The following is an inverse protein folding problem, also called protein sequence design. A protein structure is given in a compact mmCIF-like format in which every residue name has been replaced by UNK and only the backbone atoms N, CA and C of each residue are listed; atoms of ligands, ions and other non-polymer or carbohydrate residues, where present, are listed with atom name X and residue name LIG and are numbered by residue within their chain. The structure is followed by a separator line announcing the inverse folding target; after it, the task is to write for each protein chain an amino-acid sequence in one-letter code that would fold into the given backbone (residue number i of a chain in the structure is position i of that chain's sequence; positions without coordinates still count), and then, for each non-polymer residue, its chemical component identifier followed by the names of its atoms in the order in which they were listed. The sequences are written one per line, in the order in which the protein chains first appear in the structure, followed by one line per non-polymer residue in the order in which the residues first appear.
data_IF_485451117616
#
_entry.id   IF_485451117616
#
_cell.length_a   1.000
_cell.length_b   1.000
_cell.length_c   1.000
_cell.angle_alpha   90.00
_cell.angle_beta   90.00
_cell.angle_gamma   90.00
#
_symmetry.space_group_name_H-M   'P 1'
#
loop_
_entity.id
_entity.type
_entity.pdbx_description
1 polymer ?
#
# COMPACT_ATOMS: atom_id res chain seq x y z
N UNK A 1 -26.46 5.03 -6.27
CA UNK A 1 -25.02 4.29 -6.93
C UNK A 1 -24.23 4.68 -7.98
N UNK A 2 -24.50 5.64 -8.59
CA UNK A 2 -23.73 5.70 -9.53
C UNK A 2 -22.51 6.45 -9.02
N UNK A 3 -22.88 7.66 -8.19
CA UNK A 3 -22.10 8.30 -7.09
C UNK A 3 -21.37 7.94 -6.12
N UNK A 4 -21.69 5.91 -5.47
CA UNK A 4 -20.77 5.82 -5.21
C UNK A 4 -19.60 5.33 -5.94
N UNK A 5 -19.82 4.74 -7.04
CA UNK A 5 -18.94 3.97 -8.26
C UNK A 5 -17.56 5.35 -8.22
N UNK A 6 -18.37 6.51 -8.71
CA UNK A 6 -16.97 7.13 -9.00
C UNK A 6 -16.63 8.10 -7.65
N UNK A 7 -17.29 8.19 -6.11
CA UNK A 7 -16.20 8.26 -5.25
C UNK A 7 -15.64 6.73 -5.01
N UNK A 8 -15.76 6.07 -5.24
CA UNK A 8 -15.08 4.87 -4.97
C UNK A 8 -13.82 4.64 -5.57
N UNK A 9 -14.29 4.92 -6.94
CA UNK A 9 -12.75 4.92 -8.21
C UNK A 9 -11.50 6.53 -7.66
N UNK A 10 -12.10 7.25 -7.43
CA UNK A 10 -11.38 8.57 -7.04
C UNK A 10 -11.03 8.41 -5.59
N UNK A 11 -11.59 7.65 -4.52
CA UNK A 11 -11.13 7.40 -3.55
C UNK A 11 -9.80 5.77 -3.56
N UNK A 12 -10.04 5.41 -4.23
CA UNK A 12 -9.16 4.13 -4.71
C UNK A 12 -7.97 4.88 -5.30
N UNK A 13 -7.74 5.46 -6.32
CA UNK A 13 -6.99 6.14 -6.68
C UNK A 13 -6.17 7.32 -6.16
N UNK A 14 -6.54 8.02 -4.64
CA UNK A 14 -5.91 8.87 -3.99
C UNK A 14 -5.38 7.83 -2.98
N UNK A 15 -5.70 6.76 -2.20
CA UNK A 15 -5.24 5.79 -1.66
C UNK A 15 -3.76 5.02 -2.09
N UNK A 16 -3.55 5.01 -3.32
CA UNK A 16 -2.87 4.08 -4.34
C UNK A 16 -1.63 5.17 -4.65
N UNK A 17 -2.07 6.58 -4.67
CA UNK A 17 -0.84 7.48 -4.53
C UNK A 17 -0.49 8.06 -3.40
N UNK A 18 -1.33 7.66 -1.90
CA UNK A 18 -0.99 7.76 -1.00
C UNK A 18 0.03 6.62 -0.19
N UNK A 19 -0.17 5.24 -0.72
CA UNK A 19 0.92 4.53 -0.50
C UNK A 19 2.03 4.52 -1.38
N UNK A 20 2.36 5.10 -3.20
CA UNK A 20 3.14 5.50 -3.84
C UNK A 20 4.23 5.94 -2.85
N UNK A 21 3.54 7.17 -2.43
CA UNK A 21 4.13 7.83 -1.42
C UNK A 21 4.97 7.76 -0.51
N UNK A 22 4.13 7.36 0.15
CA UNK A 22 4.64 6.74 1.88
C UNK A 22 5.51 5.71 1.59
N UNK A 23 5.80 4.53 0.65
CA UNK A 23 6.82 3.55 -0.05
C UNK A 23 7.81 4.44 -0.42
N UNK A 24 8.28 5.71 -1.14
CA UNK A 24 9.18 6.49 -1.95
C UNK A 24 9.85 6.99 -0.86
N UNK A 25 8.87 7.92 0.55
CA UNK A 25 9.38 8.57 1.60
C UNK A 25 10.17 7.06 2.29
N UNK A 26 9.63 6.11 2.66
CA UNK A 26 10.18 5.15 3.01
C UNK A 26 11.64 4.49 2.76
N UNK A 27 11.83 4.45 1.55
CA UNK A 27 12.95 4.14 0.78
C UNK A 27 13.74 5.08 1.16
N UNK A 28 13.49 6.63 0.61
CA UNK A 28 14.21 7.76 0.84
C UNK A 28 15.12 7.70 2.01
N UNK A 29 14.37 7.29 3.55
CA UNK A 29 14.80 7.79 5.20
C UNK A 29 15.87 5.95 5.21
N UNK A 30 15.61 5.36 4.27
CA UNK A 30 16.27 3.91 4.58
C UNK A 30 17.67 4.66 4.18
N UNK A 31 18.27 5.13 2.94
CA UNK A 31 19.53 5.77 3.05
C UNK A 31 20.35 6.26 4.04
N UNK A 32 19.66 6.74 5.34
CA UNK A 32 20.21 7.19 6.37
C UNK A 32 20.70 5.88 7.40
N UNK A 33 20.35 4.87 7.05
CA UNK A 33 20.57 3.22 7.92
C UNK A 33 21.48 2.92 6.97
N UNK A 34 21.48 1.40 7.63
CA UNK A 34 22.62 0.55 7.33
C UNK A 34 22.27 0.24 5.61
N UNK A 35 23.42 -0.32 4.91
CA UNK A 35 23.11 -1.10 3.86
C UNK A 35 21.82 -2.60 3.34
N UNK A 36 21.57 -2.84 4.60
CA UNK A 36 20.45 -4.25 4.67
C UNK A 36 19.47 -3.61 4.83
N UNK A 37 19.45 -2.54 5.44
CA UNK A 37 18.25 -1.74 5.68
C UNK A 37 17.84 -1.16 4.74
N UNK A 38 18.65 -0.40 3.84
CA UNK A 38 18.62 0.07 2.48
C UNK A 38 17.83 -0.44 1.45
N UNK A 39 18.67 -2.37 1.46
CA UNK A 39 18.13 -3.12 0.48
C UNK A 39 16.58 -4.00 0.69
N UNK A 40 16.11 -3.60 1.98
CA UNK A 40 14.97 -4.26 2.54
C UNK A 40 14.20 -3.68 1.93
N UNK A 41 14.21 -2.25 2.24
CA UNK A 41 13.33 -0.97 2.55
C UNK A 41 13.27 -0.95 0.49
N UNK A 42 14.25 -0.98 -0.19
CA UNK A 42 13.97 -1.09 -1.72
C UNK A 42 13.29 -1.84 -2.22
N UNK A 43 13.37 -3.74 -1.78
CA UNK A 43 12.33 -4.99 -1.81
C UNK A 43 11.46 -4.46 -2.03
N UNK A 44 11.13 -4.17 -0.50
CA UNK A 44 9.95 -4.27 -0.16
C UNK A 44 8.78 -2.67 -0.54
N UNK A 45 9.94 -1.56 -0.42
CA UNK A 45 8.83 -0.72 -0.67
C UNK A 45 8.97 -0.23 -2.07
N UNK A 46 9.99 -0.77 -3.14
CA UNK A 46 10.02 -0.82 -4.55
C UNK A 46 8.85 -1.79 -4.99
N UNK A 47 8.56 -2.39 -4.52
CA UNK A 47 7.37 -3.72 -5.01
C UNK A 47 6.33 -3.02 -4.78
N UNK A 48 6.16 -2.30 -3.23
CA UNK A 48 5.06 -1.73 -2.91
C UNK A 48 4.64 -0.47 -3.64
N UNK A 49 5.65 0.20 -4.05
CA UNK A 49 5.70 1.33 -4.63
C UNK A 49 4.91 0.82 -6.57
N UNK A 50 5.65 0.02 -6.73
CA UNK A 50 5.58 -0.37 -8.19
C UNK A 50 4.05 -0.97 -8.12
N UNK A 51 3.91 -1.67 -7.21
CA UNK A 51 2.15 -2.25 -6.98
C UNK A 51 0.85 -1.47 -7.24
N UNK A 52 1.42 -0.24 -6.23
CA UNK A 52 0.60 1.03 -6.23
C UNK A 52 0.19 1.61 -7.06
N UNK A 53 1.24 1.85 -8.00
CA UNK A 53 1.24 2.63 -9.22
C UNK A 53 0.63 1.80 -10.45
N UNK A 54 0.71 0.49 -10.24
CA UNK A 54 0.24 -0.48 -11.92
C UNK A 54 -1.11 -0.50 -10.85
N UNK A 55 -1.75 -0.36 -9.72
CA UNK A 55 -3.24 -0.73 -9.39
C UNK A 55 -3.84 0.74 -9.41
N UNK A 56 -3.61 1.82 -9.53
CA UNK A 56 -3.36 3.67 -9.88
C UNK A 56 -3.91 3.39 -11.25
N UNK A 57 -3.04 2.79 -12.25
CA UNK A 57 -3.91 2.79 -13.74
C UNK A 57 -4.56 1.99 -13.78
N UNK A 58 -4.87 0.46 -13.52
CA UNK A 58 -6.02 -0.30 -13.52
C UNK A 58 -7.48 -0.02 -12.66
N UNK A 59 -7.39 0.93 -11.63
CA UNK A 59 -8.33 1.60 -11.57
C UNK A 59 -9.35 2.85 -11.95
N UNK A 60 -7.81 3.44 -12.93
CA UNK A 60 -8.38 4.88 -13.79
C UNK A 60 -8.88 4.25 -15.02
N UNK A 61 -8.69 3.10 -15.60
CA UNK A 61 -8.98 2.46 -17.12
C UNK A 61 -9.69 1.61 -16.85
N UNK A 62 -10.74 1.05 -15.42
CA UNK A 62 -11.74 0.10 -14.85
C UNK A 62 -13.08 1.38 -15.76
N UNK A 63 -13.67 0.50 -16.13
CA UNK A 63 -14.91 1.06 -16.99
C UNK A 63 -16.34 0.49 -16.26
N UNK A 64 -16.18 -0.71 -15.80
CA UNK A 64 -17.24 -1.15 -15.02
C UNK A 64 -16.68 -1.68 -13.66
N UNK A 65 -18.13 -1.74 -12.86
CA UNK A 65 -17.69 -1.66 -11.01
C UNK A 65 -16.80 -3.00 -10.90
N UNK A 66 -17.26 -4.26 -11.40
CA UNK A 66 -16.80 -5.01 -11.25
C UNK A 66 -15.15 -5.62 -11.20
N UNK A 67 -14.94 -4.60 -12.39
CA UNK A 67 -13.01 -4.35 -12.70
C UNK A 67 -12.50 -3.43 -11.84
N UNK A 68 -13.33 -2.77 -11.56
CA UNK A 68 -13.04 -1.73 -10.82
C UNK A 68 -12.20 -2.43 -9.41
N UNK A 69 -13.66 -2.92 -8.85
CA UNK A 69 -13.54 -3.61 -7.23
C UNK A 69 -12.30 -4.92 -7.36
N UNK A 70 -12.35 -5.75 -8.32
CA UNK A 70 -11.23 -6.73 -8.34
C UNK A 70 -9.54 -5.77 -8.76
N UNK A 71 -9.66 -4.95 -9.48
CA UNK A 71 -8.20 -3.94 -9.48
C UNK A 71 -8.07 -3.47 -8.02
N UNK A 72 -8.70 -2.58 -7.59
CA UNK A 72 -8.33 -1.88 -6.27
C UNK A 72 -8.25 -3.07 -5.19
N UNK A 73 -9.42 -4.16 -4.54
CA UNK A 73 -9.08 -5.56 -4.00
C UNK A 73 -7.55 -6.20 -4.40
N UNK A 74 -6.76 -6.52 -5.49
CA UNK A 74 -5.63 -6.75 -5.77
C UNK A 74 -4.68 -5.96 -5.34
N UNK A 75 -4.51 -4.75 -5.64
CA UNK A 75 -3.96 -3.91 -5.24
C UNK A 75 -3.66 -3.60 -3.28
N UNK A 76 -4.87 -3.28 -3.00
CA UNK A 76 -5.07 -3.23 -1.62
C UNK A 76 -4.33 -4.33 -0.51
N UNK A 77 -4.93 -5.37 -1.15
CA UNK A 77 -4.35 -6.96 -0.34
C UNK A 77 -2.38 -6.91 -0.87
N UNK A 78 -2.02 -6.91 -1.86
CA UNK A 78 -0.53 -6.71 -2.27
C UNK A 78 0.21 -5.51 -1.30
N UNK A 79 -0.33 -4.25 -0.90
CA UNK A 79 0.06 -3.35 -0.54
C UNK A 79 -0.12 -3.46 1.00
N UNK A 80 -0.62 -3.96 1.59
CA UNK A 80 -1.36 -4.60 2.69
C UNK A 80 -0.47 -5.87 3.40
N UNK A 81 -0.04 -6.81 2.67
CA UNK A 81 0.59 -7.78 2.68
C UNK A 81 2.12 -7.25 2.69
N UNK A 82 2.43 -6.11 1.79
CA UNK A 82 4.14 -5.31 2.21
C UNK A 82 3.98 -4.94 3.01
N UNK A 83 3.30 -3.83 3.57
CA UNK A 83 2.76 -3.53 4.63
C UNK A 83 3.41 -3.60 5.92
N UNK A 84 2.76 -5.06 6.63
CA UNK A 84 3.46 -5.71 7.33
C UNK A 84 4.81 -5.54 7.26
N UNK A 85 5.53 -6.36 6.11
CA UNK A 85 7.07 -6.16 6.25
C UNK A 85 7.97 -5.31 6.68
N UNK A 86 7.39 -3.89 7.23
CA UNK A 86 7.73 -3.03 7.15
C UNK A 86 7.81 -3.05 9.27
N UNK A 87 6.76 -3.56 9.81
CA UNK A 87 6.81 -3.94 11.12
C UNK A 87 7.77 -5.17 11.62
N UNK A 88 8.27 -5.88 10.61
CA UNK A 88 9.16 -6.93 11.03
C UNK A 88 10.56 -6.23 10.55
N UNK A 89 10.73 -5.77 9.59
CA UNK A 89 12.46 -4.92 9.50
C UNK A 89 12.64 -3.89 11.11
N UNK A 90 11.62 -3.07 10.83
CA UNK A 90 11.67 -1.96 11.98
C UNK A 90 11.96 -2.57 13.57
N UNK A 91 11.75 -2.84 13.82
CA UNK A 91 12.37 -3.51 15.04
C UNK A 91 13.92 -4.35 15.50
N UNK A 92 14.01 -5.47 14.06
CA UNK A 92 14.91 -6.07 14.18
C UNK A 92 15.84 -5.44 14.42
N UNK A 93 17.16 -6.36 15.06
CA UNK A 93 18.43 -6.04 15.38
C UNK A 93 19.33 -6.62 14.16
N UNK A 94 19.31 -7.47 13.50
CA UNK A 94 19.66 -7.71 12.17
C UNK A 94 19.99 -6.81 11.39
N UNK A 95 19.31 -5.61 11.03
CA UNK A 95 19.28 -4.38 10.40
C UNK A 95 19.96 -3.41 11.03
N UNK A 96 20.02 -3.29 12.20
CA UNK A 96 20.59 -2.61 12.98
C UNK A 96 20.34 -0.44 12.44
N UNK A 97 18.95 -0.10 12.31
CA UNK A 97 18.82 0.84 12.25
C UNK A 97 18.73 1.75 13.04
N UNK A 98 18.75 2.96 12.57
CA UNK A 98 18.25 4.28 13.69
C UNK A 98 16.93 3.84 14.44
N UNK A 99 16.54 4.60 15.34
CA UNK A 99 15.15 4.75 16.09
C UNK A 99 14.44 5.80 14.61
N UNK A 100 15.08 6.46 13.93
CA UNK A 100 14.04 7.41 13.05
C UNK A 100 13.78 6.58 11.99
N UNK A 101 14.67 5.47 11.33
CA UNK A 101 13.97 4.87 10.26
C UNK A 101 12.80 4.08 10.24
N UNK A 102 13.22 3.33 11.75
CA UNK A 102 12.16 2.10 12.37
C UNK A 102 11.17 3.10 12.62
N UNK A 103 10.80 4.41 13.14
CA UNK A 103 9.78 4.99 13.27
C UNK A 103 9.16 5.24 12.29
N UNK A 104 9.60 5.85 10.66
CA UNK A 104 9.03 5.94 9.60
C UNK A 104 8.19 4.58 8.68
N UNK A 105 8.88 3.70 9.07
CA UNK A 105 8.78 2.10 8.92
C UNK A 105 7.64 1.44 9.41
N UNK A 106 7.49 1.64 10.84
CA UNK A 106 6.17 1.07 11.28
C UNK A 106 4.91 2.34 11.48
N UNK A 107 5.00 3.64 10.97
CA UNK A 107 4.21 4.94 10.75
C UNK A 107 3.90 3.99 9.25
N UNK A 108 4.76 4.47 8.23
CA UNK A 108 4.50 3.59 6.60
C UNK A 108 3.17 2.44 7.21
N UNK A 109 4.11 1.53 7.84
CA UNK A 109 3.17 -0.06 7.65
C UNK A 109 1.68 0.04 8.52
N UNK A 110 1.85 1.15 9.38
CA UNK A 110 0.37 1.13 10.08
C UNK A 110 -0.44 1.76 9.45
N UNK A 111 -0.31 3.07 8.64
CA UNK A 111 -0.91 3.65 7.53
C UNK A 111 -1.43 2.87 6.92
N UNK A 112 -0.52 2.15 5.95
CA UNK A 112 -1.04 1.33 4.96
C UNK A 112 -1.54 0.25 5.20
N UNK A 113 -1.67 -0.90 6.66
CA UNK A 113 -2.46 -1.68 6.88
C UNK A 113 -4.23 -1.92 7.28
N UNK A 114 -3.90 -0.41 7.94
CA UNK A 114 -5.09 0.77 8.49
C UNK A 114 -5.92 0.66 7.58
N UNK A 115 -5.57 1.82 6.23
CA UNK A 115 -6.10 1.96 5.04
C UNK A 115 -6.40 1.42 4.34
N UNK A 116 -5.98 0.18 4.04
CA UNK A 116 -5.66 -1.13 3.02
C UNK A 116 -7.49 -2.35 3.67
N UNK A 117 -6.89 -2.75 5.08
CA UNK A 117 -8.08 -3.01 5.18
C UNK A 117 -9.81 -2.31 5.56
N UNK A 118 -9.27 -1.09 5.91
CA UNK A 118 -11.07 0.04 5.58
C UNK A 118 -11.54 -0.37 4.10
N UNK A 119 -10.25 -0.27 3.44
CA UNK A 119 -10.87 0.07 1.97
C UNK A 119 -11.19 -1.36 1.45
N UNK A 120 -10.71 -2.30 2.28
CA UNK A 120 -11.15 -4.12 1.59
C UNK A 120 -12.41 -3.54 2.06
N UNK A 121 -12.58 -3.53 3.24
CA UNK A 121 -13.66 -3.77 3.21
C UNK A 121 -15.10 -3.28 2.53
N UNK A 122 -14.97 -1.30 1.88
CA UNK A 122 -15.45 -0.84 1.69
C UNK A 122 -15.92 -1.10 0.01
N UNK A 123 -14.92 -1.31 -0.70
CA UNK A 123 -15.25 -2.05 -1.95
C UNK A 123 -15.86 -3.12 -2.10
N UNK A 124 -15.48 -4.33 -1.16
CA UNK A 124 -16.56 -5.69 -1.29
C UNK A 124 -17.83 -4.47 -0.89
N UNK A 125 -17.95 -3.93 -0.22
CA UNK A 125 -19.82 -3.41 -0.04
C UNK A 125 -20.29 -3.15 -1.16
N UNK A 126 -19.46 -2.25 -1.50
CA UNK A 126 -19.51 -1.24 -3.20
C UNK A 126 -19.86 -2.24 -4.14
N UNK A 127 -18.87 -3.30 -4.12
CA UNK A 127 -18.51 -4.04 -5.85
C UNK A 127 -19.04 -5.08 -5.89
N UNK A 128 -19.29 -5.71 -4.66
CA UNK A 128 -19.44 -7.13 -4.25
C UNK A 128 -18.26 -8.00 -4.61
N UNK A 129 -17.26 -7.26 -4.85
CA UNK A 129 -15.95 -8.31 -4.82
C UNK A 129 -15.63 -9.01 -3.76
N UNK A 130 -15.81 -10.55 -3.61
CA UNK A 130 -15.05 -10.90 -1.99
C UNK A 130 -14.07 -10.93 -1.94
N UNK A 131 -13.97 -10.63 -0.60
CA UNK A 131 -12.55 -10.11 -0.04
C UNK A 131 -11.43 -10.94 -0.09
N UNK A 132 -11.56 -12.53 -0.34
CA UNK A 132 -10.54 -13.36 -1.10
C UNK A 132 -10.33 -13.11 -2.50
N UNK A 133 -9.49 -13.06 -3.43
CA UNK A 133 -9.40 -12.73 -4.43
C UNK A 133 -8.17 -14.16 -4.97
#
# INVERSE_FOLDING_TARGET
MVDEIDGLKKNATRIFVLFLVLNVLAIAVAFTGSTRTLYYFIAIGGLAAFVSAFSFFRVKVATNTKSLGRAAMQGLWINCSMAIGYFLAAPAPYFSSSPAVWGVGITVGAVAVIVSVLMLFRVRKITGVPLSI
#
